data_IF_058351888411
#
_entry.id   IF_058351888411
#
_cell.length_a   1.000
_cell.length_b   1.000
_cell.length_c   1.000
_cell.angle_alpha   90.00
_cell.angle_beta   90.00
_cell.angle_gamma   90.00
#
_symmetry.space_group_name_H-M   'P 1'
#
loop_
_entity.id
_entity.type
_entity.pdbx_description
1 polymer ?
#
# COMPACT_ATOMS: atom_id res chain seq x y z
N UNK A 1 4.13 -0.65 -28.11
CA UNK A 1 2.99 -1.11 -29.08
C UNK A 1 1.85 0.20 -28.60
N UNK A 2 0.94 0.95 -29.38
CA UNK A 2 -0.18 1.98 -29.45
C UNK A 2 -1.04 1.74 -28.09
N UNK A 3 -1.38 2.95 -27.25
CA UNK A 3 -2.44 2.50 -26.41
C UNK A 3 -4.05 2.09 -27.42
N UNK A 4 -3.67 2.77 -28.42
CA UNK A 4 -5.42 3.45 -29.15
C UNK A 4 -6.30 1.33 -28.83
N UNK A 5 -5.78 0.50 -28.73
CA UNK A 5 -7.06 -0.78 -28.52
C UNK A 5 -7.47 -0.60 -27.58
N UNK A 6 -6.91 -0.06 -26.30
CA UNK A 6 -7.52 0.22 -24.58
C UNK A 6 -8.59 0.60 -24.69
N UNK A 7 -8.80 1.94 -25.40
CA UNK A 7 -10.19 2.61 -25.81
C UNK A 7 -10.87 1.48 -26.63
N UNK A 8 -10.71 0.80 -27.41
CA UNK A 8 -11.64 -0.65 -27.85
C UNK A 8 -12.52 -0.79 -27.69
N UNK A 9 -12.13 -0.86 -25.91
CA UNK A 9 -12.71 -2.32 -24.91
C UNK A 9 -13.52 -1.80 -24.61
N UNK A 10 -13.48 -0.51 -24.38
CA UNK A 10 -14.81 0.04 -23.98
C UNK A 10 -16.15 0.58 -24.70
N UNK A 11 -16.29 0.06 -26.06
CA UNK A 11 -16.55 0.16 -27.58
C UNK A 11 -17.34 -1.50 -27.71
N UNK A 12 -18.41 -1.70 -28.79
CA UNK A 12 -18.73 -2.80 -29.49
C UNK A 12 -17.63 -3.07 -30.06
N UNK A 13 -16.20 -2.51 -30.65
CA UNK A 13 -15.18 -3.09 -31.14
C UNK A 13 -14.67 -4.28 -30.32
N UNK A 14 -14.60 -5.32 -31.25
CA UNK A 14 -14.11 -6.84 -30.52
C UNK A 14 -12.57 -7.02 -31.38
N UNK A 15 -12.27 -6.16 -31.76
CA UNK A 15 -10.79 -6.28 -32.78
C UNK A 15 -9.89 -6.47 -31.58
N UNK A 16 -10.08 -5.35 -30.64
CA UNK A 16 -9.00 -5.22 -29.60
C UNK A 16 -8.46 -6.82 -28.57
N UNK A 17 -9.32 -7.73 -28.57
CA UNK A 17 -9.20 -9.09 -28.40
C UNK A 17 -7.52 -9.56 -28.51
N UNK A 18 -7.62 -9.52 -30.11
CA UNK A 18 -5.96 -10.42 -30.26
C UNK A 18 -4.66 -9.58 -30.00
N UNK A 19 -4.98 -8.30 -30.11
CA UNK A 19 -3.88 -7.16 -29.49
C UNK A 19 -3.97 -7.32 -28.31
N UNK A 20 -4.82 -7.60 -27.42
CA UNK A 20 -4.76 -7.50 -26.06
C UNK A 20 -4.14 -9.15 -25.88
N UNK A 21 -4.38 -10.00 -26.46
CA UNK A 21 -3.63 -11.41 -26.02
C UNK A 21 -1.91 -11.84 -26.41
N UNK A 22 -2.27 -10.96 -27.50
CA UNK A 22 -0.62 -10.70 -27.82
C UNK A 22 0.19 -9.80 -26.78
N UNK A 23 -0.40 -8.68 -26.62
CA UNK A 23 0.16 -7.98 -25.34
C UNK A 23 0.69 -8.53 -24.10
N UNK A 24 -0.28 -9.37 -23.83
CA UNK A 24 -0.75 -10.15 -22.32
C UNK A 24 0.80 -11.12 -22.57
N UNK A 25 1.08 -11.29 -23.37
CA UNK A 25 1.84 -12.49 -23.94
C UNK A 25 3.37 -12.44 -23.89
N UNK A 26 3.33 -10.74 -24.26
CA UNK A 26 4.61 -10.24 -24.81
C UNK A 26 5.60 -10.10 -24.12
N UNK A 27 5.09 -10.15 -22.24
CA UNK A 27 6.10 -9.71 -21.21
C UNK A 27 5.36 -11.32 -20.05
N UNK A 28 6.86 -12.03 -20.19
CA UNK A 28 6.80 -13.14 -19.89
C UNK A 28 6.63 -13.14 -18.43
N UNK A 29 7.29 -12.01 -18.02
CA UNK A 29 7.40 -11.99 -16.83
C UNK A 29 5.77 -11.33 -15.52
N UNK A 30 5.16 -10.28 -16.43
CA UNK A 30 3.99 -10.20 -15.84
C UNK A 30 3.07 -11.06 -16.38
N UNK A 31 3.03 -12.28 -17.18
CA UNK A 31 2.38 -13.21 -17.40
C UNK A 31 2.64 -14.56 -16.57
N UNK A 32 3.67 -14.25 -15.77
CA UNK A 32 3.95 -15.17 -15.08
C UNK A 32 3.19 -14.96 -13.75
N UNK A 33 3.40 -13.83 -13.20
CA UNK A 33 2.73 -12.76 -12.10
C UNK A 33 1.38 -13.26 -12.15
N UNK A 34 0.73 -12.80 -13.48
CA UNK A 34 -0.80 -13.33 -13.18
C UNK A 34 -1.31 -14.63 -13.90
N UNK A 35 -0.36 -15.56 -13.78
CA UNK A 35 -0.89 -16.80 -14.09
C UNK A 35 -1.38 -17.05 -15.82
N UNK A 36 -0.85 -15.68 -16.44
CA UNK A 36 -1.71 -15.86 -18.06
C UNK A 36 -0.31 -16.42 -18.92
N UNK A 37 -0.93 -17.77 -19.57
CA UNK A 37 -0.04 -18.42 -20.93
C UNK A 37 -0.73 -18.55 -21.68
N UNK A 38 -0.35 -19.69 -22.97
CA UNK A 38 -1.02 -19.72 -24.16
C UNK A 38 -2.14 -20.34 -24.10
N UNK A 39 -2.41 -21.17 -23.17
CA UNK A 39 -3.44 -22.10 -22.87
C UNK A 39 -4.77 -21.21 -22.25
N UNK A 40 -4.37 -20.08 -21.63
CA UNK A 40 -5.81 -19.37 -20.98
C UNK A 40 -5.49 -18.30 -21.12
N UNK A 41 -4.65 -17.64 -22.19
CA UNK A 41 -4.88 -16.11 -22.43
C UNK A 41 -6.43 -15.52 -23.25
N UNK A 42 -6.79 -16.44 -23.61
CA UNK A 42 -8.19 -16.33 -24.50
C UNK A 42 -9.25 -15.79 -23.23
N UNK A 43 -9.41 -16.54 -22.39
CA UNK A 43 -10.26 -16.54 -21.19
C UNK A 43 -10.04 -15.60 -20.41
N UNK A 44 -8.69 -15.99 -19.80
CA UNK A 44 -8.34 -14.17 -19.16
C UNK A 44 -8.09 -12.82 -19.62
N UNK A 45 -8.10 -12.44 -20.55
CA UNK A 45 -8.34 -11.72 -21.65
C UNK A 45 -9.62 -10.85 -22.11
N UNK A 46 -10.81 -12.08 -21.81
CA UNK A 46 -11.82 -11.80 -22.26
C UNK A 46 -12.77 -11.20 -20.77
N UNK A 47 -12.22 -12.19 -19.62
CA UNK A 47 -12.70 -12.24 -18.51
C UNK A 47 -12.48 -10.11 -17.81
N UNK A 48 -11.09 -9.89 -18.25
CA UNK A 48 -10.62 -8.76 -17.67
C UNK A 48 -11.17 -7.69 -18.43
N UNK A 49 -11.65 -7.95 -19.89
CA UNK A 49 -12.81 -6.86 -20.91
C UNK A 49 -13.75 -6.59 -20.65
N UNK A 50 -14.49 -7.84 -19.62
CA UNK A 50 -15.85 -7.50 -19.21
C UNK A 50 -15.79 -7.08 -17.51
N UNK A 51 -14.46 -7.43 -16.90
CA UNK A 51 -14.52 -7.05 -15.64
C UNK A 51 -14.20 -5.16 -16.15
N UNK A 52 -13.42 -4.85 -17.20
CA UNK A 52 -13.19 -3.59 -17.11
C UNK A 52 -14.52 -2.47 -17.50
N UNK A 53 -15.10 -3.11 -18.29
CA UNK A 53 -16.75 -2.64 -18.53
C UNK A 53 -17.28 -2.16 -17.06
N UNK A 54 -17.50 -3.15 -16.28
CA UNK A 54 -18.09 -3.56 -15.42
C UNK A 54 -16.91 -2.19 -14.28
N UNK A 55 -16.66 -2.09 -14.35
CA UNK A 55 -15.29 -1.40 -13.15
C UNK A 55 -15.35 0.21 -13.51
N UNK A 56 -15.27 0.67 -15.21
CA UNK A 56 -15.45 1.63 -15.73
C UNK A 56 -16.10 2.84 -15.21
N UNK A 57 -17.40 2.50 -14.75
CA UNK A 57 -18.46 3.65 -14.43
C UNK A 57 -17.38 4.33 -13.46
N UNK A 58 -17.12 3.54 -12.40
CA UNK A 58 -16.83 3.88 -10.79
C UNK A 58 -15.51 4.69 -10.91
N UNK A 59 -14.62 3.57 -11.52
CA UNK A 59 -13.31 4.06 -11.86
C UNK A 59 -13.30 5.43 -12.66
N UNK A 60 -14.14 5.69 -13.51
CA UNK A 60 -13.82 7.39 -14.06
C UNK A 60 -14.13 8.16 -13.30
N UNK A 61 -15.07 8.34 -12.64
CA UNK A 61 -15.62 8.90 -11.34
C UNK A 61 -15.18 8.85 -10.14
N UNK A 62 -13.99 8.03 -9.74
CA UNK A 62 -12.84 7.89 -8.82
C UNK A 62 -11.61 8.95 -9.28
N UNK A 63 -11.45 8.69 -11.04
CA UNK A 63 -9.99 9.68 -11.76
C UNK A 63 -10.25 10.53 -11.74
N UNK A 64 -12.03 11.42 -11.98
CA UNK A 64 -12.12 12.81 -12.07
C UNK A 64 -11.79 13.69 -10.72
N UNK A 65 -12.84 12.66 -9.79
CA UNK A 65 -13.01 13.53 -8.44
C UNK A 65 -11.82 13.45 -7.62
N UNK A 66 -11.09 12.49 -7.26
CA UNK A 66 -10.12 11.35 -6.15
C UNK A 66 -8.75 12.08 -7.03
N UNK A 67 -8.49 11.66 -8.42
CA UNK A 67 -7.42 12.07 -8.91
C UNK A 67 -7.35 13.02 -9.91
N UNK A 68 -8.05 13.59 -10.02
CA UNK A 68 -8.26 15.10 -10.62
C UNK A 68 -7.22 15.37 -11.99
N UNK A 69 -8.01 13.59 -12.96
CA UNK A 69 -7.36 13.12 -13.84
C UNK A 69 -8.37 12.47 -14.90
N UNK A 70 -8.05 12.97 -16.20
CA UNK A 70 -8.57 11.84 -17.67
C UNK A 70 -8.49 10.22 -17.05
N UNK A 71 -9.98 9.76 -17.04
CA UNK A 71 -10.01 8.33 -16.99
C UNK A 71 -8.81 7.59 -18.20
N UNK A 72 -8.77 8.03 -19.19
CA UNK A 72 -8.05 7.46 -20.28
C UNK A 72 -6.63 7.44 -19.99
N UNK A 73 -6.29 8.49 -18.97
CA UNK A 73 -4.68 8.51 -18.53
C UNK A 73 -4.17 7.01 -17.69
N UNK A 74 -5.03 6.96 -17.33
CA UNK A 74 -5.01 5.66 -15.78
C UNK A 74 -5.61 4.66 -16.95
N UNK A 75 -6.35 4.28 -17.71
CA UNK A 75 -6.48 2.99 -18.43
C UNK A 75 -5.80 2.57 -18.49
N UNK A 76 -4.37 2.30 -18.94
CA UNK A 76 -3.17 1.48 -19.27
C UNK A 76 -2.77 0.51 -17.32
N UNK A 77 -2.85 1.89 -16.20
CA UNK A 77 -2.53 1.18 -14.90
C UNK A 77 -3.53 0.13 -14.80
N UNK A 78 -4.83 0.29 -15.03
CA UNK A 78 -5.77 -0.12 -15.01
C UNK A 78 -6.04 -1.67 -15.16
N UNK A 79 -5.73 -1.66 -16.65
CA UNK A 79 -5.57 -2.96 -17.54
C UNK A 79 -4.72 -3.79 -16.86
N UNK A 80 -3.22 -3.19 -16.60
CA UNK A 80 -2.09 -3.89 -16.90
C UNK A 80 -1.63 -4.32 -15.14
N UNK A 81 -2.31 -4.12 -14.32
CA UNK A 81 -2.09 -3.95 -12.92
C UNK A 81 -2.96 -4.25 -11.60
N UNK A 82 -4.59 -3.18 -12.13
CA UNK A 82 -5.25 -3.16 -10.68
C UNK A 82 -6.27 -4.26 -11.29
N UNK A 83 -6.88 -4.38 -12.16
CA UNK A 83 -8.11 -5.64 -12.56
C UNK A 83 -7.06 -7.18 -12.14
N UNK A 84 -6.12 -7.35 -13.08
CA UNK A 84 -5.57 -8.55 -12.71
C UNK A 84 -5.09 -8.99 -11.35
N UNK A 85 -4.86 -7.70 -10.18
CA UNK A 85 -4.36 -8.24 -8.93
C UNK A 85 -5.77 -8.26 -8.15
N UNK A 86 -6.75 -7.48 -8.90
CA UNK A 86 -8.53 -7.92 -7.72
C UNK A 86 -8.84 -8.95 -8.18
N UNK A 87 -8.63 -9.56 -9.52
CA UNK A 87 -8.65 -10.53 -9.49
C UNK A 87 -8.07 -12.05 -8.97
N UNK A 88 -6.96 -11.72 -8.88
CA UNK A 88 -6.16 -12.52 -8.01
C UNK A 88 -5.85 -12.30 -6.65
N UNK A 89 -6.08 -11.64 -5.95
CA UNK A 89 -6.72 -11.49 -4.72
C UNK A 89 -8.11 -11.88 -4.04
N UNK A 90 -8.98 -11.66 -5.21
CA UNK A 90 -10.61 -12.38 -5.06
C UNK A 90 -10.49 -14.22 -5.39
N UNK A 91 -9.27 -14.53 -6.05
CA UNK A 91 -9.24 -15.55 -6.25
C UNK A 91 -8.57 -16.41 -5.09
N UNK A 92 -7.49 -15.92 -4.22
CA UNK A 92 -6.91 -16.25 -3.23
C UNK A 92 -7.74 -16.36 -1.98
N UNK A 93 -8.30 -15.42 -1.72
CA UNK A 93 -9.89 -15.35 -0.93
C UNK A 93 -10.94 -16.84 -0.74
N UNK A 94 -10.74 -16.93 -2.37
CA UNK A 94 -12.15 -18.02 -2.69
C UNK A 94 -11.08 -19.26 -2.35
N UNK A 95 -9.95 -19.69 -2.32
CA UNK A 95 -9.05 -20.81 -1.95
C UNK A 95 -9.31 -21.14 -0.34
N UNK A 96 -8.86 -20.06 -0.16
CA UNK A 96 -8.46 -19.84 2.04
C UNK A 96 -10.12 -19.80 2.31
N UNK A 97 -11.51 -19.44 1.79
CA UNK A 97 -12.22 -19.99 2.39
C UNK A 97 -12.90 -19.10 3.38
N UNK A 98 -12.38 -17.66 4.03
CA UNK A 98 -12.32 -17.05 4.89
C UNK A 98 -11.74 -15.44 4.79
N UNK A 99 -12.10 -14.97 5.42
CA UNK A 99 -11.73 -13.23 5.08
C UNK A 99 -10.41 -13.27 4.95
N UNK A 100 -9.91 -12.62 4.05
CA UNK A 100 -8.87 -12.39 3.57
C UNK A 100 -8.11 -11.52 3.88
N UNK A 101 -6.86 -11.53 4.37
CA UNK A 101 -5.98 -9.64 4.19
C UNK A 101 -4.98 -9.89 3.93
N UNK A 102 -4.71 -8.99 3.13
CA UNK A 102 -4.19 -8.47 1.77
C UNK A 102 -2.96 -7.38 2.48
N UNK A 103 -1.81 -7.55 2.64
CA UNK A 103 -0.96 -6.40 2.96
C UNK A 103 -0.26 -5.82 2.05
N UNK A 104 -0.51 -4.48 2.21
CA UNK A 104 0.17 -3.73 1.37
C UNK A 104 1.35 -2.37 1.73
N UNK A 105 2.62 -2.75 1.73
CA UNK A 105 3.62 -1.90 1.81
C UNK A 105 3.77 -1.33 0.65
N UNK A 106 4.28 -0.04 1.00
CA UNK A 106 5.43 1.43 0.18
C UNK A 106 5.21 2.12 0.98
N UNK A 107 6.67 3.21 0.36
CA UNK A 107 7.15 4.49 1.02
C UNK A 107 6.14 5.55 0.71
N UNK A 108 6.63 6.67 1.54
CA UNK A 108 5.46 7.89 1.19
C UNK A 108 5.36 8.34 -0.16
N UNK A 109 4.39 8.52 -0.83
CA UNK A 109 3.72 9.06 -2.07
C UNK A 109 3.74 7.72 -3.09
N UNK A 110 3.49 6.52 -2.92
CA UNK A 110 4.02 5.49 -3.61
C UNK A 110 2.66 4.75 -4.15
N UNK A 111 1.57 5.70 -3.65
CA UNK A 111 0.10 5.12 -4.13
C UNK A 111 -0.67 4.35 -3.48
N UNK A 112 -0.48 3.75 -2.37
CA UNK A 112 -1.10 3.23 -1.12
C UNK A 112 -1.99 3.34 -0.77
N UNK A 113 -2.93 4.30 -0.65
CA UNK A 113 -4.30 4.46 -0.23
C UNK A 113 -4.58 4.58 -1.79
N UNK A 114 -4.30 4.55 -2.96
CA UNK A 114 -5.04 4.98 -4.32
C UNK A 114 -5.49 3.84 -5.05
N UNK A 115 -3.85 2.53 -4.62
CA UNK A 115 -4.25 1.48 -4.79
C UNK A 115 -5.47 0.34 -4.52
N UNK A 116 -5.44 0.54 -2.77
CA UNK A 116 -6.08 -0.19 -1.79
C UNK A 116 -7.65 0.99 -2.03
N UNK A 117 -8.51 2.01 -2.57
CA UNK A 117 -9.70 2.87 -3.36
C UNK A 117 -9.86 1.66 -4.62
N UNK A 118 -8.97 1.74 -5.45
CA UNK A 118 -9.28 0.81 -6.82
C UNK A 118 -9.61 -0.16 -6.30
N UNK A 119 -8.84 -1.03 -5.78
CA UNK A 119 -9.08 -2.25 -5.49
C UNK A 119 -10.54 -2.66 -4.80
N UNK A 120 -10.34 -1.77 -3.88
CA UNK A 120 -12.20 -1.69 -3.21
C UNK A 120 -12.90 -1.89 -4.59
N UNK A 121 -13.04 -0.85 -5.55
CA UNK A 121 -13.77 -0.91 -6.79
C UNK A 121 -13.98 -2.05 -7.35
N UNK A 122 -12.76 -2.43 -7.53
CA UNK A 122 -12.76 -3.47 -8.45
C UNK A 122 -13.40 -4.93 -7.70
N UNK A 123 -13.02 -5.23 -6.49
CA UNK A 123 -13.32 -6.30 -5.43
C UNK A 123 -15.00 -6.13 -5.37
N UNK A 124 -15.51 -5.13 -5.30
CA UNK A 124 -17.06 -4.75 -5.26
C UNK A 124 -17.50 -5.13 -6.59
N UNK A 125 -16.94 -4.66 -7.91
CA UNK A 125 -17.45 -5.57 -8.86
C UNK A 125 -17.77 -6.95 -8.97
N UNK A 126 -16.90 -7.50 -8.48
CA UNK A 126 -16.37 -8.85 -8.11
C UNK A 126 -17.35 -9.68 -6.98
N UNK A 127 -18.35 -8.65 -6.32
CA UNK A 127 -18.96 -9.67 -5.44
C UNK A 127 -18.61 -9.33 -3.70
N UNK A 128 -17.74 -8.80 -3.65
CA UNK A 128 -16.34 -8.80 -2.43
C UNK A 128 -16.50 -7.70 -1.74
N UNK A 129 -16.97 -7.61 -0.37
CA UNK A 129 -16.86 -6.55 0.96
C UNK A 129 -15.66 -6.31 1.26
N UNK A 130 -15.13 -5.32 0.78
CA UNK A 130 -13.73 -4.53 1.53
C UNK A 130 -13.16 -3.91 2.58
N UNK A 131 -12.51 -4.24 3.42
CA UNK A 131 -12.38 -3.33 4.43
C UNK A 131 -11.06 -2.47 4.68
N UNK A 132 -10.97 -1.44 3.94
CA UNK A 132 -9.64 -0.90 3.76
C UNK A 132 -9.00 -0.13 5.34
N UNK A 133 -7.97 -0.34 5.64
CA UNK A 133 -7.63 -0.36 6.92
C UNK A 133 -5.86 0.06 6.77
N UNK A 134 -5.94 1.38 7.07
CA UNK A 134 -4.52 2.20 7.35
C UNK A 134 -3.64 1.76 8.84
N UNK A 135 -2.23 1.55 8.48
CA UNK A 135 -1.68 1.53 9.60
C UNK A 135 -1.51 2.82 10.50
N UNK A 136 -1.64 3.99 10.21
CA UNK A 136 -1.91 5.20 10.64
C UNK A 136 -3.36 5.27 11.25
N UNK A 137 -4.42 4.47 11.04
CA UNK A 137 -5.68 4.76 11.49
C UNK A 137 -5.56 3.99 12.89
N UNK A 138 -4.03 3.60 13.15
CA UNK A 138 -3.45 2.81 14.36
C UNK A 138 -2.90 3.25 15.36
N UNK A 139 -2.76 4.76 14.95
CA UNK A 139 -2.22 5.40 15.82
C UNK A 139 -2.33 5.72 17.24
N UNK A 140 -1.71 5.82 18.37
CA UNK A 140 -1.61 5.77 19.28
C UNK A 140 -2.65 7.03 19.64
N UNK A 141 -3.32 7.29 20.66
CA UNK A 141 -4.41 8.65 20.79
C UNK A 141 -2.86 9.89 21.19
N UNK A 142 -3.51 10.84 21.30
CA UNK A 142 -2.58 12.42 21.53
C UNK A 142 -1.82 12.09 23.04
N UNK A 143 -2.61 11.62 23.46
CA UNK A 143 -2.08 11.44 25.48
C UNK A 143 -1.32 10.55 25.57
N UNK A 144 -1.68 9.06 24.71
CA UNK A 144 -0.53 8.51 24.77
C UNK A 144 1.02 8.55 23.94
N UNK A 145 0.72 9.31 22.78
CA UNK A 145 1.55 10.14 22.35
C UNK A 145 2.69 11.10 23.32
N UNK A 146 1.75 11.49 23.86
CA UNK A 146 2.77 12.47 24.87
C UNK A 146 3.18 11.89 26.26
N UNK A 147 2.44 10.50 26.77
CA UNK A 147 3.44 9.54 27.08
C UNK A 147 4.78 9.12 26.94
N UNK A 148 4.35 8.60 25.46
CA UNK A 148 5.79 8.05 24.36
C UNK A 148 7.06 9.05 24.72
N UNK A 149 6.90 10.17 24.27
CA UNK A 149 7.61 11.74 24.21
C UNK A 149 8.33 11.84 25.48
N UNK A 150 7.86 11.92 26.18
CA UNK A 150 8.03 11.62 28.35
C UNK A 150 9.17 10.63 28.41
N UNK A 151 8.70 9.63 27.68
CA UNK A 151 9.97 8.01 27.85
C UNK A 151 10.87 8.15 26.98
N UNK A 152 10.95 8.84 25.49
CA UNK A 152 11.70 9.06 24.73
C UNK A 152 11.55 9.85 23.81
N UNK A 153 11.94 10.98 23.63
CA UNK A 153 12.32 12.37 23.15
C UNK A 153 12.34 12.56 21.63
N UNK A 154 13.07 11.49 21.51
CA UNK A 154 13.21 10.67 19.99
C UNK A 154 12.01 10.89 18.94
N UNK A 155 11.28 10.60 19.91
CA UNK A 155 9.65 10.13 19.00
C UNK A 155 9.05 10.99 18.77
N UNK A 156 9.54 12.24 18.26
CA UNK A 156 9.08 13.64 17.56
C UNK A 156 7.85 13.49 17.32
N UNK A 157 7.87 12.53 15.85
CA UNK A 157 6.51 12.36 14.90
C UNK A 157 5.58 11.24 15.52
N UNK A 158 5.10 11.02 15.18
CA UNK A 158 3.90 9.77 14.75
C UNK A 158 4.40 9.04 13.86
N UNK A 159 4.86 7.79 13.51
CA UNK A 159 5.28 7.42 12.32
C UNK A 159 6.06 5.87 12.47
N UNK A 160 7.07 5.71 13.17
CA UNK A 160 8.24 4.60 13.68
C UNK A 160 7.71 3.58 14.30
N UNK A 161 7.82 2.40 14.30
CA UNK A 161 7.66 1.53 15.63
C UNK A 161 7.37 1.42 16.40
N UNK A 162 6.68 1.18 17.60
CA UNK A 162 6.19 1.97 18.43
C UNK A 162 4.98 2.69 19.01
N UNK A 163 5.08 3.62 17.92
CA UNK A 163 3.88 4.33 17.70
C UNK A 163 2.37 4.44 17.39
N UNK A 164 1.91 2.75 17.37
CA UNK A 164 1.19 2.26 17.22
C UNK A 164 0.38 1.79 18.36
N UNK A 165 -0.78 1.47 18.54
CA UNK A 165 -2.11 0.48 18.96
C UNK A 165 -1.94 -0.89 18.68
N UNK A 166 -1.18 -1.58 19.08
CA UNK A 166 -0.98 -3.38 18.49
C UNK A 166 -2.08 -3.71 18.68
N UNK A 167 -2.72 -3.65 19.97
CA UNK A 167 -3.77 -4.76 20.44
C UNK A 167 -5.21 -4.19 20.05
N UNK A 168 -5.39 -2.52 19.44
CA UNK A 168 -6.63 -2.23 18.87
C UNK A 168 -6.40 -2.97 17.19
N UNK A 169 -5.28 -2.84 16.84
CA UNK A 169 -4.68 -3.77 15.35
C UNK A 169 -5.58 -4.84 15.21
N UNK A 170 -5.23 -5.73 16.42
CA UNK A 170 -5.52 -7.47 16.67
C UNK A 170 -6.84 -7.19 16.52
N UNK A 171 -7.25 -6.75 17.40
CA UNK A 171 -8.59 -6.87 17.97
C UNK A 171 -9.45 -6.49 16.65
N UNK A 172 -9.55 -5.62 15.58
CA UNK A 172 -9.90 -5.40 14.45
C UNK A 172 -10.25 -6.57 13.61
N UNK A 173 -8.39 -7.23 13.29
CA UNK A 173 -8.10 -8.09 12.34
C UNK A 173 -9.15 -9.35 13.09
N UNK A 174 -8.75 -9.76 14.21
CA UNK A 174 -9.64 -10.86 14.63
C UNK A 174 -10.96 -10.81 14.56
N UNK A 175 -11.49 -9.72 14.96
CA UNK A 175 -13.55 -9.87 14.64
C UNK A 175 -13.39 -9.58 13.04
N UNK A 176 -12.77 -9.32 12.57
CA UNK A 176 -13.45 -9.74 10.87
C UNK A 176 -12.77 -11.04 10.86
N UNK A 177 -12.08 -12.01 11.09
CA UNK A 177 -11.45 -13.09 11.02
C UNK A 177 -12.82 -14.22 11.86
N UNK A 178 -13.25 -13.32 12.76
CA UNK A 178 -14.24 -14.25 13.58
C UNK A 178 -15.64 -13.98 13.21
N UNK A 179 -15.98 -13.47 11.91
CA UNK A 179 -17.22 -12.38 11.59
C UNK A 179 -18.45 -11.79 12.51
N UNK A 180 -17.52 -11.48 13.24
CA UNK A 180 -18.20 -10.38 14.49
C UNK A 180 -18.91 -9.20 14.21
N UNK A 181 -20.16 -8.56 13.91
CA UNK A 181 -20.61 -7.42 14.01
C UNK A 181 -22.00 -7.07 14.88
N UNK A 182 -21.33 -5.54 14.97
CA UNK A 182 -20.18 -4.41 13.93
C UNK A 182 -19.23 -5.20 14.48
N UNK A 183 -17.82 -4.41 14.07
CA UNK A 183 -16.31 -4.46 13.76
C UNK A 183 -16.30 -3.29 13.83
N UNK A 184 -15.55 -2.19 15.12
CA UNK A 184 -15.07 -1.05 15.46
C UNK A 184 -13.70 -0.83 14.64
N UNK A 185 -13.98 0.04 13.60
CA UNK A 185 -12.60 0.29 12.77
C UNK A 185 -12.16 1.42 13.28
N UNK A 186 -10.62 1.97 13.84
CA UNK A 186 -10.33 3.37 14.29
C UNK A 186 -10.15 3.88 12.66
N UNK A 187 -10.10 5.15 13.06
CA UNK A 187 -10.07 6.74 12.25
C UNK A 187 -9.13 6.90 12.81
N UNK A 188 -7.95 8.01 11.90
CA UNK A 188 -7.19 9.23 12.87
C UNK A 188 -7.08 10.64 12.14
N UNK A 189 -7.29 11.51 12.54
CA UNK A 189 -7.42 12.44 12.44
C UNK A 189 -5.72 13.31 12.47
N UNK A 190 -5.17 13.42 11.52
CA UNK A 190 -3.55 13.93 11.47
C UNK A 190 -3.52 15.61 11.64
N UNK A 191 -4.96 16.06 11.59
CA UNK A 191 -5.13 17.55 11.76
C UNK A 191 -5.14 17.91 12.98
N UNK A 192 -5.94 17.61 13.87
CA UNK A 192 -5.74 17.04 15.20
C UNK A 192 -5.07 17.62 16.33
N UNK A 193 -5.10 18.67 16.91
CA UNK A 193 -4.22 19.21 18.12
C UNK A 193 -3.03 19.92 17.17
N UNK A 194 -3.39 20.53 16.63
CA UNK A 194 -2.22 21.05 15.62
C UNK A 194 -2.00 20.97 14.59
N UNK A 195 -1.69 19.44 14.00
CA UNK A 195 -0.96 18.81 13.43
C UNK A 195 -0.42 17.25 14.30
N UNK A 196 -0.42 17.52 15.16
CA UNK A 196 0.29 16.25 16.25
C UNK A 196 -0.70 15.15 15.97
N UNK A 197 -2.15 15.12 15.61
CA UNK A 197 -2.84 14.17 15.22
C UNK A 197 -3.30 13.55 16.52
N UNK A 198 -5.30 12.95 16.48
CA UNK A 198 -5.49 11.97 17.48
C UNK A 198 -6.76 11.28 16.77
N UNK A 199 -6.90 10.22 17.38
CA UNK A 199 -8.11 8.97 16.91
C UNK A 199 -9.39 9.99 16.69
N UNK A 200 -10.10 9.50 15.66
CA UNK A 200 -11.17 10.27 15.74
C UNK A 200 -12.19 9.42 15.38
N UNK A 201 -13.60 9.76 15.19
CA UNK A 201 -14.97 8.97 15.36
C UNK A 201 -14.48 7.90 14.87
N UNK A 202 -14.52 6.34 15.06
CA UNK A 202 -14.51 5.14 14.62
C UNK A 202 -15.93 4.86 13.69
N UNK A 203 -15.07 3.92 12.72
CA UNK A 203 -15.98 3.28 11.43
C UNK A 203 -16.77 2.03 11.78
N UNK A 204 -17.96 2.12 11.67
CA UNK A 204 -18.81 0.69 12.44
C UNK A 204 -18.96 0.14 11.15
N UNK A 205 -18.57 -1.24 10.92
CA UNK A 205 -18.76 -2.22 9.73
C UNK A 205 -19.91 -2.70 10.09
N UNK A 206 -20.90 -3.19 10.10
CA UNK A 206 -22.16 -3.79 10.29
C UNK A 206 -22.62 -5.06 9.63
N UNK A 207 -21.71 -5.01 8.15
CA UNK A 207 -21.68 -6.11 7.21
C UNK A 207 -20.35 -6.78 7.23
N UNK A 208 -20.70 -8.59 7.42
CA UNK A 208 -19.15 -9.33 7.07
C UNK A 208 -18.21 -8.81 6.21
N UNK A 209 -16.47 -8.41 6.61
CA UNK A 209 -16.11 -8.04 5.35
C UNK A 209 -15.58 -9.73 4.97
N UNK A 210 -15.28 -9.15 3.33
CA UNK A 210 -14.41 -10.79 2.77
C UNK A 210 -13.09 -10.46 2.96
N UNK A 211 -12.32 -9.47 2.81
CA UNK A 211 -11.16 -8.71 2.14
C UNK A 211 -11.02 -7.42 2.95
N UNK A 212 -10.03 -7.74 3.63
CA UNK A 212 -9.24 -6.84 4.23
C UNK A 212 -7.96 -6.12 3.15
N UNK A 213 -7.65 -4.88 2.74
CA UNK A 213 -6.52 -4.08 2.38
C UNK A 213 -6.08 -3.44 3.33
N UNK A 214 -5.00 -4.15 3.98
CA UNK A 214 -4.20 -3.74 5.07
C UNK A 214 -2.85 -2.88 4.52
N UNK A 215 -2.75 -1.69 4.49
CA UNK A 215 -1.58 -0.60 3.77
C UNK A 215 -1.03 0.33 4.75
N UNK A 216 0.57 0.07 4.88
CA UNK A 216 1.57 1.10 5.68
C UNK A 216 2.74 1.08 4.91
N UNK A 217 3.37 2.07 5.59
CA UNK A 217 4.85 2.20 5.42
C UNK A 217 5.67 1.31 5.48
N UNK A 218 5.50 0.42 6.72
CA UNK A 218 6.42 -0.99 6.99
C UNK A 218 5.41 -2.23 7.65
N UNK A 219 4.29 -2.44 6.51
CA UNK A 219 3.52 -3.57 6.77
C UNK A 219 4.27 -5.02 6.30
N UNK A 220 4.56 -5.65 7.26
CA UNK A 220 5.09 -7.17 7.03
C UNK A 220 6.72 -6.51 7.39
N UNK A 221 6.95 -5.72 7.67
CA UNK A 221 8.74 -5.24 7.94
C UNK A 221 8.91 -6.30 9.30
N UNK A 222 10.07 -7.16 9.25
CA UNK A 222 9.90 -7.95 9.98
C UNK A 222 11.70 -7.03 10.82
N UNK A 223 12.33 -7.63 12.32
CA UNK A 223 13.53 -7.39 12.72
C UNK A 223 14.64 -7.98 12.34
N UNK A 224 15.93 -7.06 11.94
CA UNK A 224 17.06 -7.42 11.53
C UNK A 224 18.00 -7.61 12.36
N UNK A 225 19.17 -8.33 12.07
CA UNK A 225 20.28 -8.62 12.47
C UNK A 225 20.82 -7.64 13.25
N UNK A 226 21.18 -6.63 15.24
CA UNK A 226 21.76 -6.11 15.32
C UNK A 226 22.95 -5.21 14.09
N UNK A 227 23.71 -6.74 13.58
CA UNK A 227 24.79 -5.84 13.02
C UNK A 227 24.96 -5.13 11.93
N UNK A 228 23.73 -5.03 11.54
CA UNK A 228 22.86 -4.41 9.98
C UNK A 228 23.59 -2.88 10.17
N UNK A 229 23.32 -2.49 11.82
CA UNK A 229 23.29 -0.91 11.88
C UNK A 229 25.09 -0.45 12.05
N UNK A 230 26.07 -1.73 11.67
CA UNK A 230 26.99 -1.22 12.12
C UNK A 230 27.70 -0.56 10.98
N UNK A 231 27.17 -0.91 9.95
CA UNK A 231 27.62 -0.51 8.24
C UNK A 231 26.45 0.36 7.79
N UNK A 232 25.10 0.95 9.00
CA UNK A 232 24.26 1.68 8.20
C UNK A 232 24.21 2.81 6.93
N UNK A 233 23.51 2.95 6.20
CA UNK A 233 23.75 3.95 5.15
C UNK A 233 23.09 5.22 5.81
N UNK A 234 23.73 6.36 4.89
CA UNK A 234 22.99 7.77 5.49
C UNK A 234 21.33 7.71 5.41
N UNK A 235 20.66 8.17 6.23
CA UNK A 235 21.05 9.58 7.49
C UNK A 235 21.27 9.11 8.38
N UNK A 236 21.57 7.68 8.42
CA UNK A 236 22.17 6.75 9.81
C UNK A 236 23.65 6.69 10.27
N UNK A 237 24.05 7.88 10.59
CA UNK A 237 25.43 8.48 10.38
C UNK A 237 26.35 8.12 11.95
N UNK A 238 25.27 8.57 12.93
CA UNK A 238 25.92 8.93 14.46
C UNK A 238 25.66 7.72 15.59
N UNK A 239 26.46 7.68 16.23
CA UNK A 239 26.02 6.26 17.41
C UNK A 239 24.51 6.88 17.70
N UNK A 240 23.91 8.05 17.64
CA UNK A 240 22.38 8.09 18.67
C UNK A 240 21.77 7.55 17.03
N UNK A 241 21.79 8.11 16.33
CA UNK A 241 21.23 7.34 14.93
C UNK A 241 21.75 6.05 14.64
N UNK A 242 22.43 5.81 15.27
CA UNK A 242 22.35 4.03 15.04
C UNK A 242 21.40 3.56 16.19
N UNK A 243 21.78 3.95 17.58
CA UNK A 243 20.77 3.59 18.78
C UNK A 243 19.70 3.64 18.35
N UNK A 244 19.32 5.07 17.65
CA UNK A 244 17.71 5.21 17.18
C UNK A 244 16.98 4.05 16.09
N UNK A 245 17.96 3.60 15.60
CA UNK A 245 17.71 2.89 14.63
C UNK A 245 17.40 1.23 14.68
N UNK A 246 17.90 0.74 16.09
CA UNK A 246 18.56 -0.07 17.15
C UNK A 246 17.34 -0.46 17.95
N UNK A 247 16.92 0.84 18.13
CA UNK A 247 15.67 0.58 18.91
C UNK A 247 14.22 0.53 18.77
N UNK A 248 14.40 1.19 17.34
CA UNK A 248 13.31 1.05 16.14
C UNK A 248 12.79 -0.38 15.34
N UNK A 249 14.29 -1.46 15.65
CA UNK A 249 14.62 -2.32 15.32
C UNK A 249 13.46 -3.53 16.38
N UNK A 250 13.79 -2.77 17.62
CA UNK A 250 13.39 -3.50 18.44
C UNK A 250 11.79 -3.37 18.68
N UNK A 251 11.60 -2.59 18.55
CA UNK A 251 10.27 -2.09 18.45
C UNK A 251 9.51 -3.18 17.26
N UNK A 252 9.81 -3.43 16.32
CA UNK A 252 9.29 -4.13 15.75
C UNK A 252 9.05 -5.36 15.76
N UNK A 253 9.29 -6.28 17.06
CA UNK A 253 9.07 -7.68 17.92
C UNK A 253 7.64 -7.37 18.14
N UNK A 254 7.53 -6.22 18.38
CA UNK A 254 5.84 -6.10 18.65
C UNK A 254 4.50 -6.07 17.85
N UNK A 255 5.17 -6.17 16.60
CA UNK A 255 4.46 -6.44 15.36
C UNK A 255 4.13 -7.58 14.40
N UNK A 256 4.85 -8.55 15.14
CA UNK A 256 5.15 -9.89 14.62
C UNK A 256 3.60 -10.42 14.86
N UNK A 257 2.94 -10.29 15.63
CA UNK A 257 1.53 -11.14 15.38
C UNK A 257 0.45 -10.40 14.64
N UNK A 258 0.92 -8.89 14.32
CA UNK A 258 0.32 -8.54 13.53
C UNK A 258 0.49 -8.85 12.05
N UNK A 259 1.45 -9.02 12.06
CA UNK A 259 2.23 -9.66 10.56
C UNK A 259 1.80 -11.35 10.49
N UNK A 260 1.41 -11.49 11.50
CA UNK A 260 1.07 -13.19 11.14
C UNK A 260 -0.54 -13.17 10.64
N UNK A 261 -1.28 -12.24 11.03
CA UNK A 261 -2.90 -12.14 10.48
C UNK A 261 -2.57 -11.61 8.79
N UNK A 262 -1.52 -11.39 8.41
CA UNK A 262 -1.73 -11.24 6.41
C UNK A 262 -1.36 -12.72 6.17
N UNK A 263 -2.60 -12.85 4.94
CA UNK A 263 -2.70 -13.65 3.81
C UNK A 263 -1.37 -14.06 2.51
N UNK A 264 -1.25 -12.16 2.39
CA UNK A 264 -0.37 -12.25 1.35
C UNK A 264 0.22 -10.43 1.93
N UNK A 265 1.56 -10.82 1.18
CA UNK A 265 2.10 -9.46 0.84
C UNK A 265 2.31 -8.52 -0.55
N UNK A 266 2.02 -7.62 -0.61
CA UNK A 266 2.33 -7.12 -2.11
C UNK A 266 3.51 -5.33 -1.39
N UNK A 267 4.30 -5.54 -2.29
CA UNK A 267 5.26 -4.27 -1.74
C UNK A 267 5.29 -3.32 -3.20
N UNK A 268 4.95 -2.25 -3.12
CA UNK A 268 4.95 -0.94 -3.68
C UNK A 268 6.85 -0.51 -3.79
N UNK A 269 7.36 -0.58 -4.46
CA UNK A 269 8.96 -0.57 -4.12
C UNK A 269 9.19 0.42 -5.21
N UNK A 270 9.80 1.81 -4.74
CA UNK A 270 10.25 2.31 -5.99
C UNK A 270 11.42 2.05 -6.28
N UNK A 271 11.80 2.68 -7.40
CA UNK A 271 13.19 1.83 -8.00
C UNK A 271 14.25 3.23 -7.50
N UNK A 272 13.94 4.05 -6.64
CA UNK A 272 14.96 4.49 -5.86
C UNK A 272 14.31 5.32 -4.37
N UNK A 273 14.96 5.20 -3.12
CA UNK A 273 13.92 5.31 -2.28
C UNK A 273 13.56 6.81 -1.95
N UNK A 274 14.67 7.24 -2.58
CA UNK A 274 14.59 8.25 -2.47
C UNK A 274 13.81 9.71 -2.97
N UNK A 275 13.35 9.29 -3.74
CA UNK A 275 11.74 9.42 -4.37
C UNK A 275 10.88 10.11 -3.97
N UNK A 276 10.82 9.29 -2.25
CA UNK A 276 10.02 9.39 -1.37
C UNK A 276 10.27 11.09 -0.70
N UNK A 277 11.50 11.63 -0.38
CA UNK A 277 11.81 13.18 -0.37
C UNK A 277 10.89 13.98 -1.22
N UNK A 278 11.24 13.70 -2.82
CA UNK A 278 10.50 14.47 -4.03
C UNK A 278 9.45 14.32 -3.90
N UNK A 279 8.83 13.38 -3.44
CA UNK A 279 7.13 13.35 -4.06
C UNK A 279 6.73 13.77 -2.48
N UNK A 280 7.24 13.69 -1.22
CA UNK A 280 7.08 14.94 0.01
C UNK A 280 7.07 16.31 -0.52
N UNK A 281 7.82 16.69 -1.02
CA UNK A 281 7.81 17.94 -1.50
C UNK A 281 6.63 18.77 -2.27
N UNK A 282 6.80 17.69 -3.37
CA UNK A 282 5.53 17.95 -4.33
C UNK A 282 4.26 17.94 -3.66
N UNK A 283 3.77 16.78 -3.10
CA UNK A 283 2.60 17.22 -2.04
C UNK A 283 2.33 18.01 -0.94
N UNK A 284 3.24 18.56 -0.51
CA UNK A 284 3.35 19.29 0.41
C UNK A 284 3.65 20.91 -0.46
N UNK A 285 4.13 20.92 -1.20
CA UNK A 285 3.63 22.34 -2.24
C UNK A 285 2.16 22.45 -2.63
N UNK A 286 1.96 21.54 -3.53
CA UNK A 286 0.22 21.47 -4.19
C UNK A 286 -0.85 21.56 -2.12
N UNK A 287 -0.28 21.09 -1.20
CA UNK A 287 -1.14 21.44 -0.08
C UNK A 287 -1.26 22.94 0.33
N UNK A 288 0.34 23.74 0.26
CA UNK A 288 0.12 24.90 0.68
C UNK A 288 -0.83 25.77 -0.88
N UNK A 289 -0.34 25.69 -1.95
CA UNK A 289 -1.09 25.97 -2.93
C UNK A 289 -2.64 25.97 -2.48
N UNK A 290 -3.29 24.98 -1.78
CA UNK A 290 -4.69 25.07 -1.35
C UNK A 290 -5.33 26.17 -0.54
N UNK A 291 -4.11 26.65 0.23
CA UNK A 291 -4.41 27.91 1.55
C UNK A 291 -4.14 26.86 2.69
N UNK A 292 -3.52 26.11 2.95
CA UNK A 292 -3.12 25.18 4.28
C UNK A 292 -1.81 25.65 4.36
N UNK A 293 -1.78 25.48 6.14
CA UNK A 293 -0.34 25.59 5.99
C UNK A 293 0.81 24.06 6.18
N UNK A 294 2.37 24.20 5.89
CA UNK A 294 2.85 23.84 5.61
C UNK A 294 4.20 23.50 6.30
N UNK A 295 5.40 22.72 6.05
CA UNK A 295 6.45 22.65 6.46
C UNK A 295 7.18 23.42 5.23
N UNK A 296 8.36 23.74 5.89
CA UNK A 296 9.21 24.21 4.47
C UNK A 296 10.24 23.44 4.22
N UNK A 297 10.95 23.61 3.36
CA UNK A 297 12.02 22.39 2.75
C UNK A 297 13.26 21.55 3.48
N UNK A 298 13.36 22.18 4.32
CA UNK A 298 14.19 21.55 5.46
C UNK A 298 13.70 20.83 6.75
N UNK A 299 12.45 21.03 7.31
CA UNK A 299 11.32 20.99 8.07
C UNK A 299 11.15 19.59 7.37
N UNK A 300 10.95 19.47 6.31
CA UNK A 300 10.70 18.25 5.35
C UNK A 300 11.83 17.27 5.00
N UNK A 301 12.54 17.65 4.92
CA UNK A 301 13.91 16.81 4.54
C UNK A 301 14.50 16.14 5.76
N UNK A 302 14.26 17.18 6.69
CA UNK A 302 14.74 16.37 8.31
C UNK A 302 12.99 15.45 8.77
N UNK A 303 11.98 15.48 8.52
CA UNK A 303 10.87 14.65 8.35
C UNK A 303 11.28 13.43 7.92
N UNK A 304 11.53 13.71 6.40
CA UNK A 304 11.94 12.52 5.94
C UNK A 304 12.74 11.50 6.31
N UNK A 305 13.59 12.38 6.56
CA UNK A 305 15.30 11.59 7.37
C UNK A 305 14.99 10.76 8.29
N UNK A 306 14.38 11.57 9.25
CA UNK A 306 13.73 10.83 10.66
C UNK A 306 13.09 9.02 10.21
N UNK A 307 12.09 9.32 8.96
CA UNK A 307 11.81 7.86 9.01
C UNK A 307 12.68 7.05 8.44
N UNK A 308 13.89 7.31 7.31
CA UNK A 308 14.84 6.46 7.22
C UNK A 308 15.78 6.37 8.06
N UNK A 309 16.28 7.20 9.09
CA UNK A 309 16.77 6.97 10.26
C UNK A 309 15.96 5.75 11.11
N UNK A 310 14.72 5.37 11.26
CA UNK A 310 14.07 4.56 11.96
C UNK A 310 13.64 3.36 11.68
N UNK A 311 13.57 3.18 9.89
CA UNK A 311 13.34 1.85 9.06
C UNK A 311 14.12 2.46 7.64
N UNK A 312 15.59 2.58 7.63
CA UNK A 312 16.24 2.68 6.42
C UNK A 312 15.75 1.39 5.28
N UNK A 313 15.46 2.10 4.25
CA UNK A 313 14.73 1.11 3.18
C UNK A 313 16.01 0.33 2.51
N UNK A 314 16.81 0.03 2.49
CA UNK A 314 17.98 -0.39 1.73
C UNK A 314 18.33 -1.60 2.70
N UNK A 315 18.13 -1.56 4.54
CA UNK A 315 18.26 -2.60 5.46
C UNK A 315 17.01 -3.25 5.79
N UNK A 316 15.78 -2.69 5.37
CA UNK A 316 14.72 -3.22 5.88
C UNK A 316 13.77 -4.20 4.60
N UNK A 317 13.38 -3.37 3.31
CA UNK A 317 12.71 -3.41 2.74
C UNK A 317 13.59 -3.95 1.19
N UNK A 318 14.75 -3.85 1.58
CA UNK A 318 15.78 -4.40 -0.02
C UNK A 318 15.76 -6.29 0.53
N UNK A 319 16.09 -6.64 1.57
CA UNK A 319 15.65 -8.24 1.91
C UNK A 319 14.92 -8.58 2.23
N UNK A 320 13.47 -7.51 2.27
CA UNK A 320 12.22 -8.02 2.67
C UNK A 320 11.77 -8.71 0.86
N UNK A 321 11.76 -7.80 0.13
CA UNK A 321 11.53 -7.49 -1.44
C UNK A 321 12.12 -9.52 -2.14
N UNK A 322 13.55 -9.48 -1.14
CA UNK A 322 14.07 -10.37 -2.02
C UNK A 322 13.44 -12.01 -0.96
N UNK A 323 12.70 -12.07 -0.30
CA UNK A 323 11.92 -13.15 0.53
C UNK A 323 10.98 -13.51 0.07
N UNK A 324 10.98 -14.87 0.28
CA UNK A 324 9.64 -15.26 0.26
C UNK A 324 8.18 -15.08 0.69
N UNK A 325 8.29 -14.26 2.01
CA UNK A 325 7.00 -13.28 2.79
C UNK A 325 6.59 -12.62 1.88
N UNK A 326 7.28 -12.32 1.03
CA UNK A 326 6.52 -11.18 0.02
C UNK A 326 5.79 -12.17 -1.39
N UNK A 327 4.88 -11.60 -1.79
CA UNK A 327 3.89 -12.32 -2.87
C UNK A 327 3.90 -11.64 -4.38
N UNK A 328 4.52 -10.50 -4.29
CA UNK A 328 4.25 -9.64 -5.48
C UNK A 328 5.23 -8.22 -5.12
N UNK A 329 6.13 -7.43 -5.90
CA UNK A 329 6.96 -6.50 -5.44
C UNK A 329 6.35 -5.88 -6.69
N UNK A 330 5.93 -4.31 -7.19
CA UNK A 330 5.71 -3.53 -8.19
C UNK A 330 6.60 -2.63 -8.31
N UNK A 331 7.67 -2.44 -8.87
CA UNK A 331 8.48 -1.32 -9.09
C UNK A 331 7.51 0.27 -9.30
N UNK A 332 8.16 0.95 -8.66
CA UNK A 332 7.62 2.21 -9.10
C UNK A 332 8.37 3.56 -9.33
N UNK A 333 8.43 4.15 -10.38
CA UNK A 333 9.97 4.75 -11.52
C UNK A 333 8.84 6.42 -10.05
N UNK A 334 10.11 7.30 -10.61
CA UNK A 334 10.14 8.47 -10.60
C UNK A 334 8.61 9.49 -10.88
N UNK A 335 8.48 9.26 -11.74
CA UNK A 335 6.92 9.05 -12.21
C UNK A 335 5.58 8.55 -12.24
N UNK A 336 5.67 7.95 -11.17
CA UNK A 336 4.88 6.89 -10.83
C UNK A 336 4.04 6.12 -11.22
N UNK A 337 4.88 6.06 -12.39
CA UNK A 337 4.65 5.14 -13.80
C UNK A 337 4.90 3.71 -12.98
N UNK A 338 4.51 2.42 -13.43
CA UNK A 338 4.51 1.10 -13.08
C UNK A 338 6.39 0.73 -13.96
N UNK A 339 6.90 -0.09 -12.99
CA UNK A 339 7.88 -0.84 -13.78
C UNK A 339 8.02 -2.00 -13.82
N UNK A 340 8.94 -2.69 -13.01
CA UNK A 340 8.58 -4.31 -13.40
C UNK A 340 7.65 -4.76 -12.43
N UNK A 341 6.93 -6.37 -12.81
CA UNK A 341 6.70 -6.69 -11.31
C UNK A 341 7.16 -8.22 -11.44
N UNK A 342 7.91 -8.58 -10.25
CA UNK A 342 8.04 -9.94 -9.74
C UNK A 342 7.58 -10.24 -8.74
N UNK A 343 7.61 -11.78 -8.67
CA UNK A 343 7.53 -12.66 -7.51
C UNK A 343 8.45 -13.11 -7.01
N UNK A 344 9.24 -12.57 -5.59
CA UNK A 344 10.25 -13.64 -5.18
C UNK A 344 10.69 -14.93 -5.00
N UNK A 345 9.23 -15.62 -5.18
CA UNK A 345 8.91 -17.36 -5.52
C UNK A 345 9.52 -17.54 -7.16
N UNK A 346 9.85 -16.49 -7.96
CA UNK A 346 9.92 -16.87 -9.31
C UNK A 346 10.82 -15.81 -10.23
#
# INVERSE_FOLDING_TARGET
MSNEWLGKILTTDTSWQALAQASALANPMQAKVFNVTSDNVVERIQGRGDLLKLVFPDFSQFCQITLKTEPQAMLRPLWDLWLPLGVQIATRHQLLGKPFVQGILGSQGTGKTTICKILGLILQQLGYRTLSLSLDDLYKTYNDRLALIQQDSRLLWRGPPGTHDIHLALSVLDQVAQGNSPVIVPRFDKSAYGGAGDRTTPEYITNSVDIVLFEGWFVGVKPIHPRAFLTAPPPIITDADRQFAADMNAQLKNYLPLWERLNSLIVLYPTDYRYSLVWRKQAEKEMIATGKSGMNELEIEEFVNYFWRSLHPELFIDPLIQSSSVDLVIEINADHSFGKFRSPTF
#
